data_IF_342920273254
#
_entry.id   IF_342920273254
#
_cell.length_a   1.000
_cell.length_b   1.000
_cell.length_c   1.000
_cell.angle_alpha   90.00
_cell.angle_beta   90.00
_cell.angle_gamma   90.00
#
_symmetry.space_group_name_H-M   'P 1'
#
loop_
_entity.id
_entity.type
_entity.pdbx_description
1 polymer ?
#
# COMPACT_ATOMS: atom_id res chain seq x y z
N UNK A 1 -11.45 5.14 14.17
CA UNK A 1 -10.22 5.38 14.58
C UNK A 1 -9.71 3.86 13.83
N UNK A 2 -8.15 3.68 13.46
CA UNK A 2 -7.75 2.33 12.65
C UNK A 2 -7.33 1.79 13.95
N UNK A 3 -7.42 0.58 13.59
CA UNK A 3 -7.72 -0.55 14.48
C UNK A 3 -7.27 -1.82 13.59
N UNK A 4 -6.53 -2.98 13.72
CA UNK A 4 -5.57 -2.67 15.13
C UNK A 4 -5.06 -0.98 14.72
N UNK A 5 -4.17 -0.35 15.69
CA UNK A 5 -3.43 0.30 15.73
C UNK A 5 -1.95 -0.50 14.41
N UNK A 6 -1.27 0.78 14.52
CA UNK A 6 -0.05 0.31 13.50
C UNK A 6 0.94 -0.59 14.47
N UNK A 7 1.19 -1.56 13.93
CA UNK A 7 1.88 -2.52 14.46
C UNK A 7 3.55 -3.39 13.91
N UNK A 8 4.45 -4.51 14.48
CA UNK A 8 5.39 -4.94 13.71
C UNK A 8 4.98 -5.52 12.52
N UNK A 9 3.59 -5.87 12.14
CA UNK A 9 3.62 -6.59 11.01
C UNK A 9 2.96 -5.94 9.75
N UNK A 10 3.09 -4.66 9.88
CA UNK A 10 2.80 -3.54 9.35
C UNK A 10 3.79 -3.57 8.46
N UNK A 11 3.46 -3.21 6.93
CA UNK A 11 5.00 -2.57 6.01
C UNK A 11 5.36 -1.12 6.19
N UNK A 12 6.02 -0.71 6.63
CA UNK A 12 5.89 0.93 7.27
C UNK A 12 7.77 1.12 6.50
N UNK A 13 7.89 2.62 6.38
CA UNK A 13 8.72 3.65 5.70
C UNK A 13 8.48 4.51 6.35
N UNK A 14 9.89 4.74 6.89
CA UNK A 14 10.68 5.99 7.34
C UNK A 14 10.50 5.80 9.09
N UNK A 15 11.12 6.55 9.78
CA UNK A 15 11.64 5.63 11.47
C UNK A 15 10.42 5.63 12.16
N UNK A 16 10.32 4.66 13.32
CA UNK A 16 9.22 4.01 13.97
C UNK A 16 9.05 5.06 14.91
N UNK A 17 10.21 5.88 15.34
CA UNK A 17 9.82 7.36 16.44
C UNK A 17 9.48 8.81 15.70
N UNK A 18 9.14 8.25 13.88
CA UNK A 18 8.17 9.90 13.55
C UNK A 18 7.08 9.73 14.33
N UNK A 19 7.23 11.72 14.37
CA UNK A 19 6.10 12.32 14.53
C UNK A 19 4.92 12.10 14.33
N UNK A 20 4.58 11.70 13.19
CA UNK A 20 3.35 11.64 12.39
C UNK A 20 3.50 10.18 11.92
N UNK A 21 2.40 9.34 12.32
CA UNK A 21 2.22 8.07 11.47
C UNK A 21 1.08 8.35 10.48
N UNK A 22 1.53 8.16 9.16
CA UNK A 22 0.68 8.20 7.81
C UNK A 22 0.13 6.61 7.57
N UNK A 23 -0.91 6.42 7.76
CA UNK A 23 -1.39 4.89 7.42
C UNK A 23 -2.24 4.87 6.05
N UNK A 24 -1.85 4.07 4.70
CA UNK A 24 -2.55 4.21 3.33
C UNK A 24 -3.51 3.10 3.56
N UNK A 25 -4.68 2.77 3.51
CA UNK A 25 -5.38 1.66 2.67
C UNK A 25 -5.69 1.61 1.31
N UNK A 26 -4.67 1.34 0.55
CA UNK A 26 -4.63 1.33 -1.19
C UNK A 26 -4.74 -0.29 -1.77
N UNK A 27 -5.15 0.40 -2.86
CA UNK A 27 -5.52 -0.86 -4.38
C UNK A 27 -4.62 -0.34 -5.20
N UNK A 28 -4.07 -1.30 -5.80
CA UNK A 28 -2.73 -1.17 -7.00
C UNK A 28 -3.32 -0.58 -8.23
N UNK A 29 -4.38 -1.67 -8.41
CA UNK A 29 -5.61 -1.23 -9.60
C UNK A 29 -6.19 -0.11 -9.72
N UNK A 30 -6.57 0.61 -8.10
CA UNK A 30 -7.48 2.03 -8.44
C UNK A 30 -6.85 2.83 -8.79
N UNK A 31 -7.78 3.71 -9.64
CA UNK A 31 -7.15 4.98 -10.37
C UNK A 31 -6.42 5.93 -9.43
N UNK A 32 -7.67 6.07 -8.36
CA UNK A 32 -7.37 6.97 -7.17
C UNK A 32 -5.71 7.07 -6.56
N UNK A 33 -6.12 5.79 -6.10
CA UNK A 33 -4.39 5.26 -5.91
C UNK A 33 -3.26 5.96 -6.48
N UNK A 34 -3.69 5.74 -7.65
CA UNK A 34 -2.45 5.96 -8.92
C UNK A 34 -2.17 6.90 -8.98
N UNK A 35 -3.44 8.31 -9.00
CA UNK A 35 -2.89 9.26 -8.75
C UNK A 35 -2.96 10.05 -7.56
N UNK A 36 -3.04 9.60 -6.29
CA UNK A 36 -2.35 9.66 -5.25
C UNK A 36 -0.82 9.51 -5.18
N UNK A 37 -0.06 8.13 -5.46
CA UNK A 37 0.90 7.77 -5.39
C UNK A 37 2.13 9.24 -5.83
N UNK A 38 2.52 9.54 -7.06
CA UNK A 38 3.20 10.63 -7.10
C UNK A 38 3.41 11.46 -6.58
N UNK A 39 2.09 12.58 -5.76
CA UNK A 39 2.63 13.14 -4.70
C UNK A 39 2.40 12.95 -3.57
N UNK A 40 2.06 11.63 -3.10
CA UNK A 40 2.35 10.99 -1.86
C UNK A 40 3.70 10.99 -1.51
N UNK A 41 4.66 10.07 -2.84
CA UNK A 41 5.91 10.41 -2.78
C UNK A 41 6.68 11.67 -2.69
N UNK A 42 6.47 12.55 -3.00
CA UNK A 42 6.86 14.23 -3.12
C UNK A 42 6.40 14.96 -1.52
N UNK A 43 5.71 14.58 -1.32
CA UNK A 43 5.13 14.79 0.53
C UNK A 43 5.99 14.44 1.69
N UNK A 44 6.11 12.95 1.31
CA UNK A 44 6.96 11.71 2.14
C UNK A 44 8.65 12.44 2.32
N UNK A 45 8.58 12.96 0.66
CA UNK A 45 10.42 13.08 0.56
C UNK A 45 10.28 14.41 1.24
N UNK A 46 9.60 16.00 1.19
CA UNK A 46 9.83 16.74 1.77
C UNK A 46 9.51 17.06 2.79
N UNK A 47 8.98 16.05 3.80
CA UNK A 47 8.94 15.86 5.12
C UNK A 47 9.67 14.64 6.12
N UNK A 48 10.51 13.96 5.05
CA UNK A 48 11.69 12.98 5.30
C UNK A 48 11.73 12.42 6.75
N UNK A 49 12.40 12.51 7.71
CA UNK A 49 12.25 11.48 8.99
C UNK A 49 10.83 11.71 9.94
N UNK A 50 10.19 12.76 9.56
CA UNK A 50 9.02 13.23 10.67
C UNK A 50 7.78 12.56 10.60
N UNK A 51 7.70 11.84 9.32
CA UNK A 51 6.96 10.53 8.88
C UNK A 51 7.34 9.64 9.24
N UNK A 52 6.80 8.47 9.69
CA UNK A 52 6.39 7.05 9.33
C UNK A 52 5.28 6.62 8.09
N UNK A 53 5.70 6.19 7.20
CA UNK A 53 4.55 6.26 5.85
C UNK A 53 4.01 4.28 6.15
N UNK A 54 2.99 3.87 6.65
CA UNK A 54 2.33 2.81 6.07
C UNK A 54 1.38 1.95 5.58
N UNK A 55 1.81 1.11 4.68
CA UNK A 55 0.51 0.70 3.40
C UNK A 55 -0.08 -0.33 3.69
N UNK A 56 -1.20 -0.74 3.65
CA UNK A 56 -2.24 -1.82 4.39
C UNK A 56 -2.96 -2.21 3.01
N UNK A 57 -3.29 -3.13 2.52
CA UNK A 57 -3.95 -3.54 1.23
C UNK A 57 -5.31 -3.42 1.55
N UNK A 58 -6.08 -3.27 0.21
CA UNK A 58 -7.39 -2.54 0.25
C UNK A 58 -7.73 -3.01 -0.93
N UNK A 59 -7.75 -3.91 -1.78
CA UNK A 59 -8.28 -4.60 -2.95
C UNK A 59 -9.79 -4.40 -3.31
N UNK A 60 -10.61 -3.79 -4.20
CA UNK A 60 -11.13 -3.27 -4.57
C UNK A 60 -11.81 -4.40 -6.04
N UNK A 61 -12.09 -5.72 -5.23
CA UNK A 61 -12.03 -6.81 -5.87
C UNK A 61 -13.10 -6.92 -7.40
N UNK A 62 -14.70 -6.27 -6.93
CA UNK A 62 -15.64 -6.03 -7.28
C UNK A 62 -15.26 -5.32 -8.77
N UNK A 63 -14.73 -4.11 -8.49
CA UNK A 63 -14.24 -2.82 -9.67
C UNK A 63 -13.03 -3.70 -10.02
N UNK A 64 -11.84 -4.52 -9.41
CA UNK A 64 -10.31 -4.11 -9.98
C UNK A 64 -10.18 -5.84 -10.32
N UNK A 65 -10.24 -5.99 -10.92
CA UNK A 65 -9.90 -7.67 -11.28
C UNK A 65 -8.50 -8.36 -11.38
N UNK A 66 -7.23 -7.02 -10.99
CA UNK A 66 -6.01 -7.70 -10.89
C UNK A 66 -5.61 -7.00 -9.50
N UNK A 67 -6.25 -6.72 -8.96
CA UNK A 67 -6.58 -6.14 -7.08
C UNK A 67 -5.75 -6.99 -6.73
N UNK A 68 -5.94 -8.54 -5.97
CA UNK A 68 -6.31 -9.23 -5.41
C UNK A 68 -4.66 -9.88 -6.06
N UNK A 69 -4.47 -10.18 -6.96
CA UNK A 69 -2.82 -10.82 -7.26
C UNK A 69 -2.21 -9.79 -7.29
N UNK A 70 -1.92 -8.47 -7.55
CA UNK A 70 -1.41 -7.43 -7.21
C UNK A 70 -0.36 -7.15 -5.71
N UNK A 71 -1.56 -7.18 -4.91
CA UNK A 71 -1.02 -7.44 -3.64
C UNK A 71 -0.73 -8.55 -3.00
N UNK A 72 -1.20 -9.59 -3.53
CA UNK A 72 -0.31 -10.84 -3.12
C UNK A 72 1.12 -11.03 -3.61
N UNK A 73 1.53 -10.15 -5.19
CA UNK A 73 2.62 -10.39 -5.76
C UNK A 73 3.39 -9.39 -4.42
N UNK A 74 3.01 -8.13 -4.34
CA UNK A 74 3.66 -7.29 -3.09
C UNK A 74 3.94 -8.34 -2.37
N UNK A 75 3.12 -8.91 -1.27
CA UNK A 75 3.56 -9.49 -0.18
C UNK A 75 4.33 -10.54 -0.19
N UNK A 76 4.30 -11.77 -1.64
CA UNK A 76 5.31 -12.47 -2.17
C UNK A 76 6.89 -11.81 -2.54
N UNK A 77 6.87 -10.44 -2.78
CA UNK A 77 8.26 -9.47 -2.77
C UNK A 77 8.64 -9.27 -1.38
N UNK A 78 8.26 -9.17 -0.51
CA UNK A 78 8.04 -8.51 0.78
C UNK A 78 8.93 -9.60 1.42
N UNK A 79 8.21 -11.05 1.17
CA UNK A 79 8.70 -12.44 1.82
C UNK A 79 10.53 -12.55 1.12
N UNK A 80 10.92 -11.69 0.01
CA UNK A 80 12.20 -11.51 -0.61
C UNK A 80 13.01 -10.07 -0.21
N UNK A 81 12.29 -9.21 1.03
CA UNK A 81 12.77 -7.77 1.60
C UNK A 81 13.01 -6.99 0.26
N UNK A 82 11.67 -7.30 -0.69
CA UNK A 82 11.32 -6.26 -2.11
C UNK A 82 9.77 -5.73 -1.68
N UNK A 83 9.22 -5.48 -1.24
CA UNK A 83 8.13 -4.99 -0.93
C UNK A 83 7.97 -3.13 -1.71
N UNK A 84 8.29 -2.58 -0.96
CA UNK A 84 8.34 -0.92 -1.68
C UNK A 84 8.82 -0.94 -2.86
N UNK A 85 9.90 -1.52 -3.60
CA UNK A 85 10.07 -1.78 -4.83
C UNK A 85 9.24 -2.32 -5.41
N UNK A 86 8.74 -3.21 -5.25
CA UNK A 86 7.40 -3.78 -5.74
C UNK A 86 6.21 -3.05 -5.56
N UNK A 87 5.74 -2.28 -4.87
CA UNK A 87 4.53 -0.93 -4.20
C UNK A 87 5.11 0.14 -5.60
N UNK A 88 6.58 0.46 -5.46
CA UNK A 88 6.70 1.98 -5.99
C UNK A 88 6.10 1.29 -7.71
N UNK A 89 6.57 0.31 -8.34
CA UNK A 89 6.87 -0.55 -9.66
C UNK A 89 5.34 -1.17 -10.17
N UNK A 90 4.13 -0.85 -9.00
CA UNK A 90 2.66 -1.80 -9.68
C UNK A 90 2.15 -0.89 -9.52
N UNK A 91 2.29 0.74 -9.04
CA UNK A 91 1.97 2.19 -9.19
C UNK A 91 2.38 2.76 -10.40
N UNK A 92 3.81 2.50 -10.68
CA UNK A 92 4.19 2.73 -12.41
C UNK A 92 3.70 2.70 -13.18
N UNK A 93 3.21 1.48 -12.94
CA UNK A 93 2.91 0.80 -14.64
C UNK A 93 1.01 0.13 -14.15
N UNK A 94 0.63 0.42 -13.37
CA UNK A 94 -0.68 0.24 -12.79
C UNK A 94 -1.79 -0.29 -14.13
N UNK A 95 -1.40 0.08 -15.61
CA UNK A 95 -2.53 -0.30 -16.53
C UNK A 95 -1.92 -1.64 -16.87
N UNK A 96 -0.65 -2.08 -16.05
CA UNK A 96 0.09 -4.12 -16.66
C UNK A 96 0.21 -4.36 -15.30
N UNK A 97 -1.03 -5.28 -14.69
CA UNK A 97 -1.40 -5.50 -13.81
C UNK A 97 -2.16 -7.55 -14.04
N UNK A 98 -1.71 -7.98 -15.42
CA UNK A 98 -1.83 -9.13 -15.54
C UNK A 98 -1.02 -9.96 -14.89
N UNK A 99 -1.06 -11.17 -14.92
CA UNK A 99 -0.18 -12.62 -13.74
C UNK A 99 1.14 -12.40 -14.33
N UNK A 100 0.86 -12.13 -15.74
CA UNK A 100 2.16 -12.16 -16.36
C UNK A 100 3.47 -10.75 -16.72
N UNK A 101 2.62 -9.76 -16.16
CA UNK A 101 3.18 -8.37 -15.97
C UNK A 101 3.87 -8.13 -14.80
N UNK A 102 3.59 -8.90 -13.16
CA UNK A 102 3.32 -9.38 -12.51
C UNK A 102 4.97 -10.07 -11.75
N UNK A 103 4.55 -11.57 -12.95
CA UNK A 103 5.91 -12.24 -12.83
C UNK A 103 7.02 -11.43 -13.47
N UNK A 104 6.90 -10.49 -14.31
CA UNK A 104 7.77 -9.48 -15.26
C UNK A 104 8.52 -8.71 -14.67
N UNK A 105 7.59 -7.78 -13.46
CA UNK A 105 8.16 -7.53 -12.57
C UNK A 105 9.00 -8.18 -11.54
N UNK A 106 8.59 -8.98 -11.02
CA UNK A 106 9.86 -9.68 -10.08
C UNK A 106 10.72 -10.33 -10.32
N UNK A 107 11.42 -10.54 -11.92
CA UNK A 107 12.10 -10.71 -12.31
C UNK A 107 13.02 -9.29 -12.28
N UNK A 108 12.46 -8.27 -13.27
CA UNK A 108 13.40 -7.05 -12.90
C UNK A 108 13.76 -6.24 -11.82
N UNK A 109 12.90 -6.62 -10.58
CA UNK A 109 13.49 -6.72 -8.93
C UNK A 109 14.17 -7.76 -8.50
N UNK A 110 15.01 -8.24 -9.58
CA UNK A 110 15.84 -9.80 -8.97
C UNK A 110 15.52 -10.89 -8.45
N UNK A 111 14.08 -10.89 -8.42
CA UNK A 111 13.04 -11.57 -7.17
C UNK A 111 13.19 -13.08 -7.94
N UNK A 112 12.87 -14.09 -7.16
CA UNK A 112 13.21 -15.65 -7.93
C UNK A 112 11.36 -15.48 -7.93
N UNK A 113 11.84 -15.49 -9.68
CA UNK A 113 10.08 -15.63 -9.93
C UNK A 113 9.29 -17.17 -10.07
N UNK A 114 10.00 -17.91 -10.00
CA UNK A 114 9.59 -19.31 -9.91
C UNK A 114 8.64 -19.08 -8.34
N UNK A 115 9.18 -18.83 -7.67
CA UNK A 115 8.67 -18.81 -6.30
C UNK A 115 7.58 -18.03 -5.89
N UNK A 116 7.88 -16.84 -6.62
CA UNK A 116 6.26 -15.66 -6.79
C UNK A 116 5.21 -16.66 -7.69
N UNK A 117 5.87 -17.51 -8.60
CA UNK A 117 4.16 -18.09 -9.45
C UNK A 117 4.10 -19.28 -8.44
N UNK A 118 4.69 -19.87 -7.72
CA UNK A 118 4.37 -20.72 -6.86
C UNK A 118 3.42 -20.30 -6.41
N UNK A 119 3.41 -18.84 -5.83
CA UNK A 119 3.19 -18.61 -3.99
C UNK A 119 1.75 -17.95 -4.65
N UNK A 120 1.75 -17.40 -5.74
CA UNK A 120 0.85 -16.50 -6.52
C UNK A 120 -0.37 -17.63 -6.35
N UNK A 121 -0.12 -18.76 -7.53
CA UNK A 121 -0.92 -19.87 -7.45
C UNK A 121 -1.35 -21.13 -6.75
N UNK A 122 -0.36 -20.66 -5.31
CA UNK A 122 -0.71 -21.78 -4.57
C UNK A 122 -1.61 -20.51 -2.80
N UNK A 123 -1.93 -19.43 -3.86
CA UNK A 123 -2.51 -17.91 -3.15
C UNK A 123 -1.97 -17.86 -1.50
N UNK A 124 -0.69 -18.12 -1.83
CA UNK A 124 -0.06 -18.38 -0.09
C UNK A 124 -0.01 -16.96 0.83
N UNK A 125 -0.31 -16.03 0.49
CA UNK A 125 -0.45 -14.42 0.77
C UNK A 125 -1.95 -13.74 0.77
N UNK A 126 -2.61 -14.41 0.66
CA UNK A 126 -3.79 -13.93 0.59
C UNK A 126 -4.65 -13.56 2.06
N UNK A 127 -4.28 -14.83 2.60
CA UNK A 127 -4.37 -14.33 4.29
C UNK A 127 -3.71 -13.14 4.72
N UNK A 128 -2.69 -12.88 4.44
CA UNK A 128 -1.77 -11.62 4.90
C UNK A 128 -2.73 -10.30 4.37
N UNK A 129 -3.26 -10.67 2.74
CA UNK A 129 -4.26 -9.48 2.35
C UNK A 129 -5.44 -9.45 3.07
N UNK A 130 -6.21 -10.31 3.28
CA UNK A 130 -7.03 -10.48 4.00
C UNK A 130 -6.92 -9.86 5.15
N UNK A 131 -6.34 -10.17 5.81
CA UNK A 131 -5.87 -9.02 7.48
C UNK A 131 -5.58 -7.58 7.65
N UNK A 132 -5.51 -7.30 6.12
CA UNK A 132 -5.37 -5.97 5.92
C UNK A 132 -6.94 -5.41 5.63
N UNK A 133 -7.22 -5.75 4.62
CA UNK A 133 -8.93 -5.93 4.40
C UNK A 133 -9.99 -5.16 5.83
N UNK A 134 -10.04 -6.91 6.65
CA UNK A 134 -10.50 -6.93 7.77
C UNK A 134 -10.26 -5.35 8.37
N UNK A 135 -9.08 -5.28 8.36
CA UNK A 135 -8.62 -4.28 9.60
C UNK A 135 -9.12 -3.03 8.71
N UNK A 136 -9.33 -2.49 7.78
CA UNK A 136 -9.85 -1.70 7.01
C UNK A 136 -11.03 -1.53 6.94
N UNK A 137 -12.19 -2.64 6.97
CA UNK A 137 -12.94 -2.65 7.43
C UNK A 137 -13.89 -2.47 8.68
N UNK A 138 -13.01 -2.68 9.59
CA UNK A 138 -13.08 -2.16 10.97
C UNK A 138 -12.77 -0.83 11.35
N UNK A 139 -12.15 -0.45 10.79
CA UNK A 139 -11.68 1.06 10.55
C UNK A 139 -12.52 1.86 9.81
N UNK A 140 -13.61 1.70 9.51
CA UNK A 140 -14.30 2.19 8.09
C UNK A 140 -14.28 2.43 7.21
N UNK A 141 -12.72 1.89 6.58
CA UNK A 141 -13.09 2.32 4.99
C UNK A 141 -13.49 1.12 4.27
N UNK A 142 -14.14 1.72 3.18
CA UNK A 142 -15.18 1.80 1.98
C UNK A 142 -14.42 2.21 0.68
N UNK A 143 -13.42 2.08 0.75
CA UNK A 143 -12.84 2.75 -0.39
C UNK A 143 -11.32 3.49 -0.38
N UNK A 144 -11.13 3.01 -1.24
CA UNK A 144 -9.51 3.78 -1.84
C UNK A 144 -9.27 4.98 -2.45
N UNK A 145 -8.12 5.89 -2.09
CA UNK A 145 -7.40 5.18 -0.85
C UNK A 145 -8.10 6.18 0.34
N UNK A 146 -7.53 5.41 1.54
CA UNK A 146 -7.72 6.07 2.44
C UNK A 146 -7.23 6.08 3.27
N UNK A 147 -6.42 7.53 3.85
CA UNK A 147 -5.77 7.97 4.78
C UNK A 147 -5.67 7.75 6.15
N UNK A 148 -4.91 7.48 6.93
CA UNK A 148 -5.16 7.97 8.65
C UNK A 148 -3.97 8.61 9.36
N UNK A 149 -3.93 9.52 10.04
CA UNK A 149 -2.57 10.26 10.77
C UNK A 149 -3.25 10.02 11.88
N UNK A 150 -2.14 9.72 12.67
CA UNK A 150 -2.33 9.51 14.10
C UNK A 150 -3.16 8.69 14.48
N UNK A 151 -3.50 7.66 13.02
CA UNK A 151 -4.54 7.10 13.85
C UNK A 151 -5.97 7.00 13.13
N UNK A 152 -6.00 8.47 13.09
CA UNK A 152 -7.47 8.94 12.62
C UNK A 152 -8.02 9.23 11.64
N UNK A 153 -9.08 8.76 10.84
CA UNK A 153 -9.34 9.14 9.34
C UNK A 153 -9.13 10.45 9.30
N UNK A 154 -8.32 10.33 8.05
CA UNK A 154 -8.47 11.68 7.34
C UNK A 154 -9.48 11.53 6.39
N UNK A 155 -11.05 12.53 6.99
CA UNK A 155 -11.86 12.68 5.92
C UNK A 155 -12.17 14.19 4.67
N UNK A 156 -10.95 14.51 4.41
CA UNK A 156 -11.03 15.27 3.13
C UNK A 156 -10.99 14.69 2.08
N UNK A 157 -11.33 15.33 0.87
CA UNK A 157 -11.03 14.77 -0.34
C UNK A 157 -9.34 13.99 -0.16
N UNK A 158 -8.88 12.48 -0.80
CA UNK A 158 -7.58 12.70 -0.41
C UNK A 158 -7.21 13.11 -1.96
N UNK A 159 -6.78 14.41 -2.02
CA UNK A 159 -6.17 15.04 -3.37
C UNK A 159 -4.77 15.10 -1.93
N UNK A 160 -3.68 14.94 -2.96
CA UNK A 160 -2.35 15.46 -2.02
C UNK A 160 -1.98 16.67 -1.09
N UNK A 161 -2.69 17.14 -2.15
CA UNK A 161 -2.85 18.91 -1.37
C UNK A 161 -3.41 18.77 0.40
N UNK A 162 -4.63 18.62 0.67
CA UNK A 162 -5.19 18.53 1.67
C UNK A 162 -4.38 17.83 2.67
N UNK A 163 -3.81 16.10 2.17
CA UNK A 163 -2.83 15.56 2.84
C UNK A 163 -1.97 16.20 3.53
N UNK A 164 -1.06 16.94 2.81
CA UNK A 164 0.05 17.88 2.59
C UNK A 164 -0.13 18.21 3.65
N UNK A 165 -1.05 19.33 3.84
CA UNK A 165 -1.51 19.59 4.64
C UNK A 165 -1.77 19.70 6.31
N UNK A 166 -2.47 18.46 6.04
CA UNK A 166 -3.12 17.91 7.57
C UNK A 166 -1.67 16.90 7.81
N UNK A 167 -1.03 16.75 7.25
CA UNK A 167 0.69 16.21 7.87
C UNK A 167 1.42 17.33 8.42
N UNK A 168 1.53 18.35 7.56
CA UNK A 168 2.15 19.34 8.62
C UNK A 168 1.26 20.21 9.52
N UNK A 169 0.18 20.22 9.57
CA UNK A 169 -0.55 20.44 10.64
C UNK A 169 -0.32 19.71 11.95
N UNK A 170 -0.10 18.62 12.00
CA UNK A 170 0.22 17.55 12.62
C UNK A 170 1.85 17.09 13.21
N UNK A 171 2.84 17.76 12.84
CA UNK A 171 3.87 18.04 12.91
C UNK A 171 4.37 18.99 14.34
#
# INVERSE_FOLDING_TARGET
>A
MLTPPVGRGDHAFGPPDARVTLVEYGDFECPFCGRAYPELKRVLKELGPKVRFVFRHFPLVEEHPHAQHAAEVAEAAAAQGKFWEMHDLLYQRQQALEDDDLLKYAGELGLDVRRVQRELTAHTHAARVERDVLSGAQSGVSGTPRFFINGRSHKEPGDARTLAAALKRSL
#
